data_IF_070265488534
#
_entry.id   IF_070265488534
#
_cell.length_a   1.000
_cell.length_b   1.000
_cell.length_c   1.000
_cell.angle_alpha   90.00
_cell.angle_beta   90.00
_cell.angle_gamma   90.00
#
_symmetry.space_group_name_H-M   'P 1'
#
loop_
_entity.id
_entity.type
_entity.pdbx_description
1 polymer ?
#
# COMPACT_ATOMS: atom_id res chain seq x y z
N UNK A 1 27.30 -25.10 -19.45
CA UNK A 1 27.61 -24.48 -20.70
C UNK A 1 25.76 -24.57 -21.04
N UNK A 2 25.18 -23.10 -20.77
CA UNK A 2 24.63 -22.58 -21.80
C UNK A 2 23.37 -22.79 -22.82
N UNK A 3 22.20 -22.48 -22.81
CA UNK A 3 21.47 -22.25 -23.98
C UNK A 3 20.30 -23.06 -23.97
N UNK A 4 18.82 -22.39 -23.19
CA UNK A 4 17.78 -23.01 -23.46
C UNK A 4 16.80 -21.33 -23.99
N UNK A 5 17.26 -21.47 -24.99
CA UNK A 5 16.44 -20.01 -26.05
C UNK A 5 15.31 -20.15 -25.99
N UNK A 6 14.29 -18.85 -26.49
CA UNK A 6 12.83 -18.83 -26.95
C UNK A 6 11.83 -19.60 -26.73
N UNK A 7 10.93 -19.08 -26.27
CA UNK A 7 9.12 -18.97 -26.07
C UNK A 7 8.53 -18.11 -26.83
N UNK A 8 8.64 -17.43 -27.68
CA UNK A 8 7.28 -16.74 -28.31
C UNK A 8 6.84 -15.57 -27.71
N UNK A 9 6.81 -14.61 -28.85
CA UNK A 9 6.34 -13.42 -28.93
C UNK A 9 4.83 -13.49 -29.44
N UNK A 10 3.49 -13.08 -28.79
CA UNK A 10 3.44 -12.12 -30.11
C UNK A 10 3.33 -11.10 -29.44
N UNK A 11 3.84 -9.87 -30.71
CA UNK A 11 2.58 -9.35 -31.77
C UNK A 11 1.63 -8.38 -31.14
N UNK A 12 1.65 -6.95 -31.03
CA UNK A 12 0.75 -5.73 -31.21
C UNK A 12 1.22 -4.67 -31.53
N UNK A 13 1.43 -4.40 -32.95
CA UNK A 13 1.49 -3.18 -33.44
C UNK A 13 0.25 -2.12 -33.62
N UNK A 14 0.38 -1.11 -32.66
CA UNK A 14 -0.76 -0.12 -33.62
C UNK A 14 0.38 1.29 -32.72
N UNK A 15 0.83 1.92 -33.73
CA UNK A 15 0.86 3.22 -33.73
C UNK A 15 -0.18 4.36 -34.03
N UNK A 16 -0.08 5.25 -32.77
CA UNK A 16 -1.14 6.57 -33.01
C UNK A 16 -0.68 7.42 -33.36
N UNK A 17 -0.75 8.19 -34.09
CA UNK A 17 0.08 9.15 -34.88
C UNK A 17 -1.13 10.37 -34.81
N UNK A 18 -0.78 11.63 -33.83
CA UNK A 18 -0.98 13.35 -33.93
C UNK A 18 -2.51 13.75 -33.54
N UNK A 19 -1.91 14.19 -32.33
CA UNK A 19 -3.12 15.58 -32.73
C UNK A 19 -2.45 17.26 -31.89
N UNK A 20 -1.80 17.51 -32.76
CA UNK A 20 -2.02 18.89 -33.14
C UNK A 20 -1.98 19.92 -31.31
N UNK A 21 -0.72 20.66 -30.64
CA UNK A 21 -1.12 22.01 -30.10
C UNK A 21 -1.69 22.94 -30.54
N UNK A 22 -2.87 23.21 -30.14
CA UNK A 22 -3.61 24.81 -30.01
C UNK A 22 -3.34 25.94 -28.95
N UNK A 23 -2.99 27.15 -29.24
CA UNK A 23 -3.36 28.32 -28.80
C UNK A 23 -3.47 28.79 -27.82
N UNK A 24 -3.51 29.38 -26.95
CA UNK A 24 -3.75 30.41 -26.08
C UNK A 24 -4.57 31.58 -26.35
N UNK A 25 -5.76 31.91 -25.80
CA UNK A 25 -6.39 33.12 -25.30
C UNK A 25 -6.95 33.53 -24.96
N UNK A 26 -6.79 34.22 -23.65
CA UNK A 26 -7.62 35.67 -23.31
C UNK A 26 -8.92 35.52 -22.76
N UNK A 27 -9.00 35.91 -21.36
CA UNK A 27 -9.92 37.18 -21.04
C UNK A 27 -11.44 36.97 -21.25
N UNK A 28 -11.83 37.95 -20.19
CA UNK A 28 -13.75 38.73 -19.55
C UNK A 28 -14.46 38.00 -19.20
N UNK A 29 -15.21 37.85 -18.22
CA UNK A 29 -16.39 37.42 -17.71
C UNK A 29 -17.73 38.36 -18.10
N UNK A 30 -18.93 38.45 -17.18
CA UNK A 30 -19.27 37.54 -15.88
C UNK A 30 -20.78 37.24 -16.01
N UNK A 31 -20.99 37.01 -15.14
CA UNK A 31 -22.35 37.15 -14.19
C UNK A 31 -23.20 35.60 -14.08
N UNK A 32 -23.22 34.99 -12.57
CA UNK A 32 -24.91 34.10 -12.42
C UNK A 32 -23.86 32.89 -11.99
N UNK A 33 -23.94 31.92 -10.83
CA UNK A 33 -25.04 31.98 -10.27
C UNK A 33 -25.28 30.53 -9.55
N UNK A 34 -24.71 29.58 -9.38
CA UNK A 34 -25.05 28.61 -8.21
C UNK A 34 -25.41 27.31 -8.94
N UNK A 35 -24.63 26.09 -8.66
CA UNK A 35 -24.44 24.87 -8.07
C UNK A 35 -25.57 23.86 -8.71
N UNK A 36 -25.46 22.44 -9.28
CA UNK A 36 -25.28 21.35 -8.36
C UNK A 36 -24.90 20.18 -9.73
N UNK A 37 -23.72 20.39 -9.64
CA UNK A 37 -22.81 18.47 -9.90
C UNK A 37 -23.57 18.19 -11.72
N UNK A 38 -22.30 17.90 -11.96
CA UNK A 38 -21.89 16.45 -13.30
C UNK A 38 -20.89 15.58 -12.06
N UNK A 39 -21.74 14.57 -11.86
CA UNK A 39 -20.64 13.40 -10.94
C UNK A 39 -19.47 13.13 -12.45
N UNK A 40 -18.24 13.32 -11.88
CA UNK A 40 -16.66 13.42 -12.65
C UNK A 40 -16.93 12.28 -13.53
N UNK A 41 -16.27 12.68 -14.69
CA UNK A 41 -15.77 11.97 -15.71
C UNK A 41 -14.53 11.14 -15.20
N UNK A 42 -13.97 10.18 -15.13
CA UNK A 42 -12.46 9.34 -15.42
C UNK A 42 -11.44 10.12 -14.93
N UNK A 43 -10.80 9.65 -13.96
CA UNK A 43 -9.47 9.44 -13.50
C UNK A 43 -9.26 8.14 -13.93
N UNK A 44 -8.49 7.40 -14.93
CA UNK A 44 -7.29 7.04 -15.52
C UNK A 44 -6.37 7.32 -14.71
N UNK A 45 -6.10 6.06 -13.39
CA UNK A 45 -4.89 6.30 -12.85
C UNK A 45 -4.14 5.21 -13.30
N UNK A 46 -3.61 5.62 -14.87
CA UNK A 46 -1.94 4.86 -14.78
C UNK A 46 -1.53 4.87 -13.48
N UNK A 47 -1.55 3.29 -12.97
CA UNK A 47 -0.05 3.11 -11.37
C UNK A 47 1.34 3.73 -12.15
N UNK A 48 1.67 4.46 -13.14
CA UNK A 48 3.12 5.09 -12.34
C UNK A 48 3.55 5.41 -10.80
N UNK A 49 3.54 4.13 -9.96
CA UNK A 49 4.35 4.46 -8.89
C UNK A 49 5.57 3.92 -8.39
N UNK A 50 6.54 5.04 -9.24
CA UNK A 50 7.53 5.24 -8.54
C UNK A 50 8.61 4.33 -7.36
N UNK A 51 9.54 3.79 -8.25
CA UNK A 51 11.17 3.29 -7.71
C UNK A 51 11.77 4.59 -7.05
N UNK A 52 11.63 5.13 -5.71
CA UNK A 52 12.13 5.79 -5.62
C UNK A 52 12.13 5.78 -3.61
N UNK A 53 13.10 6.51 -2.64
CA UNK A 53 13.63 6.19 -1.70
C UNK A 53 13.11 7.56 -1.30
N UNK A 54 11.51 7.56 -1.03
CA UNK A 54 11.26 9.03 -0.39
C UNK A 54 10.27 8.46 0.79
N UNK A 55 11.08 9.32 1.97
CA UNK A 55 10.23 9.05 3.31
C UNK A 55 9.76 10.15 3.15
N UNK A 56 8.37 10.05 3.99
CA UNK A 56 7.35 11.47 4.20
C UNK A 56 7.24 11.10 5.73
N UNK A 57 7.09 12.77 6.56
CA UNK A 57 7.58 12.77 7.92
C UNK A 57 5.91 12.82 8.43
N UNK A 58 5.15 12.20 9.39
CA UNK A 58 3.69 12.12 9.58
C UNK A 58 3.79 12.31 11.13
N UNK A 59 2.47 12.72 11.63
CA UNK A 59 2.51 12.69 12.86
C UNK A 59 2.62 11.88 13.78
N UNK A 60 4.04 11.61 14.42
CA UNK A 60 3.66 10.73 15.35
C UNK A 60 2.90 10.80 16.91
N UNK A 61 3.06 9.55 17.32
CA UNK A 61 2.05 9.40 19.03
C UNK A 61 2.63 10.25 19.74
N UNK A 62 3.59 10.34 20.01
CA UNK A 62 4.36 11.84 21.43
C UNK A 62 4.35 13.05 20.46
N UNK A 63 3.55 13.20 19.50
CA UNK A 63 2.82 15.10 19.30
C UNK A 63 4.73 15.32 18.40
N UNK A 64 5.55 14.24 18.26
CA UNK A 64 6.72 14.50 17.11
C UNK A 64 6.53 14.11 15.81
N UNK A 65 6.50 14.91 14.16
CA UNK A 65 6.67 13.98 13.38
C UNK A 65 8.06 12.71 13.43
N UNK A 66 7.46 11.95 12.51
CA UNK A 66 8.08 10.26 12.25
C UNK A 66 8.16 10.05 11.04
N UNK A 67 9.41 9.97 10.53
CA UNK A 67 10.09 9.70 8.31
C UNK A 67 9.54 8.36 8.38
N UNK A 68 8.38 8.35 7.55
CA UNK A 68 8.15 6.87 6.89
C UNK A 68 7.73 6.30 5.37
N UNK A 69 7.91 5.21 4.90
CA UNK A 69 8.26 5.65 3.55
C UNK A 69 7.03 6.15 3.31
N UNK A 70 6.98 7.07 2.01
CA UNK A 70 5.92 7.59 1.76
C UNK A 70 4.85 6.64 0.64
N UNK A 71 5.29 5.41 0.09
CA UNK A 71 4.00 4.47 -0.24
C UNK A 71 3.29 3.35 1.21
N UNK A 72 3.93 3.91 2.68
CA UNK A 72 3.51 3.48 3.54
C UNK A 72 2.57 4.95 4.11
N UNK A 73 3.17 6.11 4.49
CA UNK A 73 2.18 7.26 4.36
C UNK A 73 1.24 7.50 3.55
N UNK A 74 0.99 7.14 2.45
CA UNK A 74 0.03 6.89 1.21
C UNK A 74 -1.00 6.11 1.69
N UNK A 75 -0.59 5.17 1.84
CA UNK A 75 -1.41 3.72 2.84
C UNK A 75 -2.51 4.12 4.28
N UNK A 76 -1.50 4.80 4.68
CA UNK A 76 -1.96 5.12 6.03
C UNK A 76 -2.81 6.22 5.82
N UNK A 77 -2.82 7.18 4.97
CA UNK A 77 -3.68 8.30 4.66
C UNK A 77 -4.92 7.69 4.20
N UNK A 78 -4.68 7.07 3.07
CA UNK A 78 -5.96 5.98 2.20
C UNK A 78 -7.24 5.75 3.17
N UNK A 79 -6.43 5.03 4.19
CA UNK A 79 -7.30 4.40 6.10
C UNK A 79 -7.93 5.37 7.23
N UNK A 80 -7.74 6.82 6.73
CA UNK A 80 -7.92 7.90 7.62
C UNK A 80 -6.96 8.17 7.98
N UNK A 81 -5.84 8.47 8.30
CA UNK A 81 -4.45 8.73 8.75
C UNK A 81 -4.79 8.44 10.22
N UNK A 82 -4.70 9.89 10.81
CA UNK A 82 -4.63 9.88 12.68
C UNK A 82 -5.94 9.44 13.67
N UNK A 83 -6.68 9.85 12.62
CA UNK A 83 -8.64 9.23 12.81
C UNK A 83 -9.06 8.07 12.53
N UNK A 84 -7.95 7.17 11.69
CA UNK A 84 -8.24 5.94 10.78
C UNK A 84 -8.08 5.01 11.65
N UNK A 85 -8.52 3.75 11.10
CA UNK A 85 -8.35 2.09 11.93
C UNK A 85 -6.96 2.20 12.76
N UNK A 86 -5.94 3.02 12.06
CA UNK A 86 -4.38 2.72 12.20
C UNK A 86 -4.06 3.84 13.44
N UNK A 87 -4.55 5.02 13.81
CA UNK A 87 -4.41 5.99 14.61
C UNK A 87 -2.67 6.57 14.45
N UNK A 88 -1.49 7.12 15.20
CA UNK A 88 -0.96 7.21 14.72
C UNK A 88 0.46 6.96 14.58
N UNK A 89 1.41 6.95 14.05
CA UNK A 89 2.72 6.36 14.24
C UNK A 89 3.37 6.22 15.21
N UNK A 90 4.08 4.97 15.77
CA UNK A 90 4.27 4.78 17.31
C UNK A 90 5.79 4.82 17.01
N UNK A 91 6.45 4.41 15.97
CA UNK A 91 8.01 4.32 15.88
C UNK A 91 8.43 4.77 14.47
N UNK A 92 9.36 4.66 14.14
CA UNK A 92 10.21 4.99 13.00
C UNK A 92 10.21 3.62 12.44
N UNK A 93 10.33 3.81 10.55
CA UNK A 93 10.16 2.41 10.08
C UNK A 93 11.68 1.28 10.29
N UNK A 94 11.46 0.62 10.84
CA UNK A 94 11.90 -0.96 10.75
C UNK A 94 12.31 -0.89 9.50
N UNK A 95 13.60 -1.43 8.82
CA UNK A 95 13.91 -1.49 7.43
C UNK A 95 14.40 -3.10 8.03
N UNK A 96 14.05 -3.87 7.01
CA UNK A 96 13.97 -4.99 6.64
C UNK A 96 14.69 -5.69 5.68
N UNK A 97 14.98 -7.17 5.40
CA UNK A 97 15.75 -7.38 3.80
C UNK A 97 14.81 -7.46 2.70
N UNK A 98 14.66 -6.04 2.17
CA UNK A 98 14.33 -5.66 0.76
C UNK A 98 12.62 -5.07 0.89
N UNK A 99 13.13 -4.69 2.77
CA UNK A 99 11.27 -4.27 3.08
C UNK A 99 11.16 -2.91 4.22
N UNK A 100 10.18 -2.49 4.64
CA UNK A 100 10.32 -1.60 6.23
C UNK A 100 8.80 -2.20 7.09
N UNK A 101 9.13 -1.86 8.21
CA UNK A 101 7.42 -2.61 9.01
C UNK A 101 7.60 -1.17 9.88
N UNK A 102 6.47 -0.25 9.83
CA UNK A 102 5.75 0.93 10.39
C UNK A 102 5.18 0.39 11.14
N UNK A 103 5.06 0.59 12.56
CA UNK A 103 3.96 0.56 13.65
C UNK A 103 3.36 1.35 14.11
N UNK A 104 2.20 1.15 14.28
CA UNK A 104 0.88 2.17 14.34
C UNK A 104 0.28 2.19 15.58
N UNK A 105 -0.29 2.90 16.07
CA UNK A 105 -0.94 2.60 17.46
C UNK A 105 -2.02 1.95 17.56
N UNK A 106 -2.65 0.87 16.50
CA UNK A 106 -3.61 -0.04 16.10
C UNK A 106 -3.37 -1.13 15.31
N UNK A 107 -1.62 -1.09 14.88
CA UNK A 107 -1.56 -2.06 13.71
C UNK A 107 -0.11 -1.77 12.97
N UNK A 108 0.03 -2.16 11.96
CA UNK A 108 1.54 -2.18 11.27
C UNK A 108 1.59 -2.24 10.17
N UNK A 109 2.32 -0.94 9.09
CA UNK A 109 2.00 -1.58 7.95
C UNK A 109 3.35 -1.98 6.89
N UNK A 110 3.01 -3.08 6.53
CA UNK A 110 4.58 -3.92 6.02
C UNK A 110 4.57 -3.24 4.20
N UNK A 111 6.29 -2.57 4.21
CA UNK A 111 6.28 -2.39 3.08
C UNK A 111 7.05 -3.51 2.54
N UNK A 112 6.45 -4.42 1.75
CA UNK A 112 7.37 -5.29 0.94
C UNK A 112 8.48 -5.01 0.07
N UNK A 113 9.22 -5.79 -1.00
CA UNK A 113 10.36 -5.20 -1.41
C UNK A 113 10.26 -4.89 -3.10
N UNK A 114 8.90 -5.11 -3.17
CA UNK A 114 7.72 -5.29 -4.43
C UNK A 114 7.32 -3.99 -4.53
N UNK A 115 7.29 -2.75 -3.10
CA UNK A 115 7.08 -1.51 -2.47
C UNK A 115 5.68 -1.53 -2.65
N UNK A 116 4.76 -2.49 -2.14
CA UNK A 116 3.59 -2.95 -1.86
C UNK A 116 3.34 -2.76 -0.28
N UNK A 117 2.89 -1.86 0.44
CA UNK A 117 2.37 -1.91 1.34
C UNK A 117 1.51 -2.41 2.23
N UNK A 118 0.56 -3.55 3.02
CA UNK A 118 0.18 -4.07 3.74
C UNK A 118 -0.15 -4.00 4.73
N UNK A 119 -1.39 -3.83 5.30
CA UNK A 119 -1.99 -3.13 6.40
C UNK A 119 -2.27 -5.25 7.55
N UNK A 120 -1.75 -5.01 8.69
CA UNK A 120 -1.49 -6.15 9.56
C UNK A 120 -2.21 -5.20 10.67
N UNK A 121 -3.16 -6.05 11.82
CA UNK A 121 -3.28 -5.34 12.97
C UNK A 121 -3.65 -6.41 13.79
N UNK A 122 -3.99 -6.47 15.15
CA UNK A 122 -4.48 -6.58 15.94
C UNK A 122 -3.96 -7.95 16.67
N UNK A 123 -4.51 -9.19 17.08
CA UNK A 123 -4.10 -10.94 16.93
C UNK A 123 -3.05 -11.14 16.24
N UNK A 124 -3.54 -10.74 14.87
CA UNK A 124 -2.92 -11.56 13.38
C UNK A 124 -1.48 -10.60 13.45
N UNK A 125 -1.42 -9.63 13.94
CA UNK A 125 -0.10 -9.10 13.60
C UNK A 125 0.67 -9.16 15.22
N UNK A 126 0.44 -9.88 16.68
CA UNK A 126 1.04 -10.09 17.17
C UNK A 126 1.58 -11.94 16.73
N UNK A 127 1.14 -12.63 16.36
CA UNK A 127 1.36 -13.94 15.76
C UNK A 127 2.23 -13.91 15.00
N UNK A 128 2.15 -12.70 14.23
CA UNK A 128 2.76 -12.63 13.10
C UNK A 128 4.55 -12.00 13.46
N UNK A 129 4.93 -11.23 14.48
CA UNK A 129 5.91 -10.38 15.43
C UNK A 129 6.11 -11.66 16.35
N UNK A 130 5.43 -12.83 17.02
CA UNK A 130 6.06 -14.15 17.57
C UNK A 130 6.05 -14.80 16.60
N UNK A 131 6.38 -15.05 15.21
CA UNK A 131 6.67 -15.92 13.79
C UNK A 131 8.04 -15.14 13.91
N UNK A 132 8.24 -14.05 14.16
CA UNK A 132 9.22 -13.37 13.88
C UNK A 132 9.35 -12.62 12.71
N UNK A 133 8.11 -12.12 11.98
CA UNK A 133 7.72 -11.01 11.65
C UNK A 133 8.04 -11.12 10.28
N UNK A 134 8.51 -10.36 9.44
CA UNK A 134 9.13 -10.27 7.94
C UNK A 134 10.62 -11.00 7.42
N UNK A 135 11.15 -11.03 8.89
CA UNK A 135 12.26 -11.84 9.10
C UNK A 135 12.41 -13.42 9.57
N UNK A 136 11.43 -13.65 10.19
CA UNK A 136 11.04 -15.00 10.20
C UNK A 136 10.29 -15.84 9.28
N UNK A 137 9.62 -17.23 9.32
CA UNK A 137 9.81 -17.64 8.43
C UNK A 137 8.44 -18.07 7.45
N UNK A 138 7.60 -16.96 8.34
CA UNK A 138 6.16 -16.59 6.98
C UNK A 138 6.79 -15.42 5.59
N UNK A 139 7.95 -14.82 6.19
CA UNK A 139 7.94 -13.48 5.22
C UNK A 139 7.44 -12.33 5.36
N UNK A 140 7.15 -11.56 3.71
CA UNK A 140 6.36 -11.03 4.29
C UNK A 140 5.15 -10.99 3.69
N UNK A 141 3.94 -9.93 4.00
CA UNK A 141 2.42 -10.22 3.45
C UNK A 141 2.06 -10.14 2.40
N UNK A 142 1.89 -10.48 1.30
CA UNK A 142 1.39 -10.98 -0.33
C UNK A 142 -0.15 -10.28 -0.17
N UNK A 143 -0.86 -10.04 0.85
CA UNK A 143 -2.51 -9.34 0.30
C UNK A 143 -2.80 -8.63 1.69
N UNK A 144 -3.96 -7.70 2.01
CA UNK A 144 -4.14 -7.25 2.96
C UNK A 144 -5.33 -8.25 3.54
N UNK A 145 -5.42 -7.71 4.85
CA UNK A 145 -6.34 -8.65 5.81
C UNK A 145 -7.83 -8.41 5.20
N UNK A 146 -8.05 -10.10 5.20
CA UNK A 146 -9.76 -10.55 4.80
C UNK A 146 -10.82 -10.99 5.49
N UNK A 147 -11.85 -10.39 5.80
CA UNK A 147 -12.70 -11.13 6.79
C UNK A 147 -12.83 -13.03 5.94
N UNK A 148 -13.30 -13.22 7.17
CA UNK A 148 -13.64 -15.10 6.84
C UNK A 148 -14.49 -15.51 7.67
N UNK A 149 -15.32 -16.51 7.38
CA UNK A 149 -16.55 -17.02 8.17
C UNK A 149 -16.09 -17.01 9.60
N UNK A 150 -16.10 -16.22 10.82
CA UNK A 150 -15.81 -15.75 12.10
C UNK A 150 -14.80 -14.91 12.50
N UNK A 151 -14.12 -14.64 11.54
CA UNK A 151 -12.81 -14.20 11.71
C UNK A 151 -12.49 -13.38 10.52
N UNK A 152 -10.41 -13.35 10.92
CA UNK A 152 -9.64 -12.35 10.19
C UNK A 152 -8.98 -13.31 9.43
N UNK A 153 -8.37 -13.37 8.43
CA UNK A 153 -7.11 -14.29 7.45
C UNK A 153 -5.96 -13.24 6.94
N UNK A 154 -4.94 -13.12 6.73
CA UNK A 154 -4.15 -12.31 6.64
C UNK A 154 -2.77 -13.39 5.32
N UNK A 155 -2.71 -13.30 4.29
CA UNK A 155 -1.18 -14.33 3.78
C UNK A 155 -0.03 -13.82 3.95
N UNK A 156 0.87 -14.74 3.51
CA UNK A 156 1.90 -14.25 3.73
C UNK A 156 2.74 -14.99 2.39
N UNK A 157 4.04 -14.74 2.63
CA UNK A 157 4.80 -15.57 1.31
C UNK A 157 5.25 -17.20 1.69
N UNK A 158 5.61 -17.04 3.29
CA UNK A 158 5.67 -18.83 3.57
C UNK A 158 4.44 -19.19 4.69
N UNK A 159 3.14 -18.41 4.29
CA UNK A 159 2.20 -19.28 5.09
C UNK A 159 1.01 -17.90 5.09
N UNK A 160 0.15 -18.68 6.37
CA UNK A 160 -0.67 -17.91 6.61
C UNK A 160 -0.98 -17.69 7.41
N UNK A 161 -2.27 -16.75 8.22
CA UNK A 161 -2.30 -16.56 9.69
C UNK A 161 -3.36 -16.37 9.74
N UNK A 162 -4.87 -17.01 10.40
CA UNK A 162 -6.17 -16.98 10.34
C UNK A 162 -6.36 -16.91 11.51
N UNK A 163 -7.24 -15.48 12.17
CA UNK A 163 -7.52 -15.30 13.53
C UNK A 163 -9.20 -15.82 13.52
N UNK A 164 -9.16 -17.10 14.17
CA UNK A 164 -11.06 -17.43 14.59
C UNK A 164 -11.39 -17.68 16.06
N UNK A 165 -11.99 -17.36 16.60
CA UNK A 165 -12.85 -18.04 17.82
C UNK A 165 -12.01 -17.16 18.52
N UNK A 166 -11.14 -15.96 18.42
CA UNK A 166 -10.14 -15.08 19.70
C UNK A 166 -8.77 -15.50 19.56
N UNK A 167 -8.68 -16.78 18.64
CA UNK A 167 -7.45 -17.45 18.50
C UNK A 167 -6.59 -17.14 16.95
N UNK A 168 -5.53 -16.62 16.82
CA UNK A 168 -4.86 -16.56 15.76
C UNK A 168 -3.34 -17.71 15.68
N UNK A 169 -4.39 -18.43 14.49
CA UNK A 169 -3.56 -19.87 14.19
C UNK A 169 -3.02 -19.18 12.83
N UNK A 170 -1.28 -19.77 13.24
CA UNK A 170 -0.31 -19.84 12.12
C UNK A 170 0.02 -21.02 11.27
N UNK A 171 -0.31 -21.15 10.03
CA UNK A 171 0.17 -22.17 9.19
C UNK A 171 1.24 -21.48 7.99
N UNK A 172 2.62 -22.17 8.34
CA UNK A 172 3.70 -22.55 7.50
C UNK A 172 3.43 -23.40 6.37
N UNK A 173 4.26 -23.06 5.38
CA UNK A 173 4.49 -24.60 4.07
C UNK A 173 5.90 -25.06 4.31
#
# INVERSE_FOLDING_TARGET
MDRITRILAPLALAAVTGATLVACSSADGPTGGDSAAPASPTAVTTAETATTTSSTPVPGSAGSPVDIPAAVAQRWEELGGEQGMLGRVTGPATEVEGGSVVDFERGAIVLTPRGRPFVVQGEILAAYREAGGPAGDLGFPTADEATTDGGWISTFEGGVITYLDGVAEVETD
#
